data_IF_241018459881
#
_entry.id   IF_241018459881
#
_cell.length_a   1.000
_cell.length_b   1.000
_cell.length_c   1.000
_cell.angle_alpha   90.00
_cell.angle_beta   90.00
_cell.angle_gamma   90.00
#
_symmetry.space_group_name_H-M   'P 1'
#
loop_
_entity.id
_entity.type
_entity.pdbx_description
1 polymer ?
#
# COMPACT_ATOMS: atom_id res chain seq x y z
N UNK A 1 30.92 3.15 -1.21
CA UNK A 1 29.91 3.85 -0.10
C UNK A 1 29.07 2.56 0.17
N UNK A 2 29.03 2.42 1.65
CA UNK A 2 28.28 1.37 2.59
C UNK A 2 27.06 1.02 2.13
N UNK A 3 26.45 -0.12 2.86
CA UNK A 3 25.01 -0.53 2.34
C UNK A 3 24.14 0.56 3.16
N UNK A 4 24.81 1.27 4.75
CA UNK A 4 24.25 2.03 5.49
C UNK A 4 23.91 3.43 4.80
N UNK A 5 25.46 3.79 4.26
CA UNK A 5 25.30 5.06 3.16
C UNK A 5 24.17 5.10 2.05
N UNK A 6 23.95 3.96 1.38
CA UNK A 6 23.08 4.03 0.50
C UNK A 6 21.45 3.98 0.96
N UNK A 7 21.19 3.50 2.52
CA UNK A 7 20.14 3.26 2.78
C UNK A 7 19.62 4.41 3.49
N UNK A 8 20.54 5.53 4.16
CA UNK A 8 20.32 6.73 4.75
C UNK A 8 20.22 7.49 3.32
N UNK A 9 20.69 7.62 2.57
CA UNK A 9 20.66 8.53 1.22
C UNK A 9 19.74 8.19 0.64
N UNK A 10 18.96 7.09 0.59
CA UNK A 10 17.48 6.58 0.18
C UNK A 10 16.73 7.45 1.01
N UNK A 11 16.53 7.64 1.89
CA UNK A 11 15.25 8.27 2.89
C UNK A 11 15.54 9.43 2.66
N UNK A 12 16.80 10.11 2.83
CA UNK A 12 16.80 11.56 2.45
C UNK A 12 16.38 12.25 1.52
N UNK A 13 16.54 11.10 0.06
CA UNK A 13 15.51 11.69 -1.12
C UNK A 13 14.29 11.33 -1.03
N UNK A 14 13.60 10.78 -0.26
CA UNK A 14 11.91 10.23 0.15
C UNK A 14 11.87 11.93 1.01
N UNK A 15 12.63 12.37 2.12
CA UNK A 15 12.17 13.30 2.44
C UNK A 15 12.26 14.24 1.82
N UNK A 16 13.06 14.57 0.96
CA UNK A 16 13.15 15.38 -0.24
C UNK A 16 11.53 15.62 -0.93
N UNK A 17 11.65 14.05 -1.52
CA UNK A 17 10.34 14.34 -2.08
C UNK A 17 9.04 14.61 -1.42
N UNK A 18 8.78 13.75 0.29
CA UNK A 18 8.28 14.88 1.05
C UNK A 18 7.81 16.11 1.25
N UNK A 19 9.27 17.18 1.22
CA UNK A 19 8.99 18.40 0.99
C UNK A 19 8.32 19.05 0.41
N UNK A 20 9.08 18.84 -1.23
CA UNK A 20 8.41 18.90 -2.29
C UNK A 20 6.87 18.84 -2.68
N UNK A 21 6.08 17.66 -1.72
CA UNK A 21 4.82 17.34 -2.18
C UNK A 21 3.96 18.08 -1.35
N UNK A 22 4.74 18.09 -0.15
CA UNK A 22 4.18 19.15 0.51
C UNK A 22 3.79 20.66 0.36
N UNK A 23 4.98 21.23 -0.20
CA UNK A 23 4.81 22.59 -0.65
C UNK A 23 4.04 22.65 -2.18
N UNK A 24 3.85 21.56 -2.89
CA UNK A 24 3.12 21.60 -3.90
C UNK A 24 1.46 21.10 -3.39
N UNK A 25 1.52 20.41 -2.00
CA UNK A 25 -0.67 20.28 -1.71
C UNK A 25 -0.75 21.68 -1.12
N UNK A 26 0.20 22.35 -0.45
CA UNK A 26 0.37 23.89 -0.14
C UNK A 26 -0.54 24.88 -0.91
N UNK A 27 0.37 24.74 -1.78
CA UNK A 27 0.48 25.89 -2.90
C UNK A 27 -0.71 25.34 -3.94
N UNK A 28 -1.40 24.57 -3.86
CA UNK A 28 -2.55 23.44 -4.71
C UNK A 28 -2.16 23.67 -5.96
N UNK A 29 -1.32 23.33 -6.43
CA UNK A 29 -0.53 22.67 -7.82
C UNK A 29 -1.13 22.49 -8.64
N UNK A 30 -1.26 21.01 -8.43
CA UNK A 30 -2.04 20.16 -9.19
C UNK A 30 -2.72 19.29 -8.47
N UNK A 31 -3.06 17.81 -8.77
CA UNK A 31 -3.65 16.58 -8.29
C UNK A 31 -3.08 15.76 -7.67
N UNK A 32 -1.73 15.85 -7.97
CA UNK A 32 -1.03 14.43 -7.77
C UNK A 32 0.05 14.86 -6.54
N UNK A 33 -0.03 15.94 -6.25
CA UNK A 33 1.04 16.42 -4.77
C UNK A 33 0.47 15.39 -3.40
N UNK A 34 -0.68 15.24 -3.33
CA UNK A 34 -0.87 13.71 -1.86
C UNK A 34 -0.61 12.76 -2.58
N UNK A 35 -0.92 11.89 -3.59
CA UNK A 35 -0.85 10.82 -4.15
C UNK A 35 1.27 10.32 -4.36
N UNK A 36 1.77 11.62 -4.41
CA UNK A 36 3.42 11.95 -4.10
C UNK A 36 3.93 11.77 -3.02
N UNK A 37 2.90 12.81 -2.03
CA UNK A 37 3.05 12.79 -0.67
C UNK A 37 2.84 11.05 -0.27
N UNK A 38 2.02 10.35 -0.66
CA UNK A 38 1.84 8.94 0.11
C UNK A 38 2.21 7.78 -0.83
N UNK A 39 3.03 8.15 -1.72
CA UNK A 39 4.01 7.46 -2.41
C UNK A 39 5.74 7.25 -1.81
N UNK A 40 6.04 8.76 -1.25
CA UNK A 40 7.36 8.71 -0.36
C UNK A 40 6.94 8.09 1.09
N UNK A 41 5.93 8.41 1.69
CA UNK A 41 5.43 8.02 3.29
C UNK A 41 5.74 5.93 2.94
N UNK A 42 5.12 5.56 2.05
CA UNK A 42 4.82 4.34 1.78
C UNK A 42 6.42 3.46 1.33
N UNK A 43 7.05 4.09 0.24
CA UNK A 43 8.15 3.93 0.35
C UNK A 43 9.48 3.84 1.60
N UNK A 44 9.21 4.69 2.12
CA UNK A 44 10.03 4.83 3.54
C UNK A 44 9.82 3.75 4.51
N UNK A 45 8.32 3.12 5.02
CA UNK A 45 7.46 2.53 5.69
C UNK A 45 8.19 1.16 4.74
N UNK A 46 8.18 0.98 3.57
CA UNK A 46 8.84 -0.40 2.86
C UNK A 46 10.25 -0.84 3.64
N UNK A 47 10.80 0.63 3.00
CA UNK A 47 12.39 0.57 3.74
C UNK A 47 12.51 -0.05 5.05
N UNK A 48 11.50 0.70 6.00
CA UNK A 48 11.96 0.38 7.54
C UNK A 48 11.47 -1.00 7.99
N UNK A 49 10.50 -1.57 7.11
CA UNK A 49 9.74 -3.01 7.57
C UNK A 49 10.61 -3.68 8.26
N UNK A 50 11.48 -4.06 7.23
CA UNK A 50 12.63 -5.56 7.77
C UNK A 50 12.99 -4.97 9.26
N UNK A 51 13.40 -3.56 9.62
CA UNK A 51 14.04 -3.37 10.77
C UNK A 51 13.20 -2.47 12.01
N UNK A 52 11.72 -2.84 11.50
CA UNK A 52 10.93 -2.12 12.62
C UNK A 52 11.07 -2.93 13.91
N UNK A 53 11.69 -3.69 14.19
CA UNK A 53 11.96 -4.35 15.84
C UNK A 53 12.87 -3.51 16.10
N UNK A 54 13.33 -2.83 15.92
CA UNK A 54 14.68 -1.97 16.26
C UNK A 54 14.76 -0.51 17.01
N UNK A 55 14.43 0.03 17.71
CA UNK A 55 13.97 0.56 18.75
C UNK A 55 14.46 2.04 18.20
N UNK A 56 15.86 2.19 17.43
CA UNK A 56 15.91 3.38 16.37
C UNK A 56 14.99 3.67 14.79
N UNK A 57 14.14 2.85 14.78
CA UNK A 57 13.79 2.88 13.51
C UNK A 57 11.78 2.80 13.89
N UNK A 58 11.54 2.81 14.78
CA UNK A 58 10.26 2.13 15.17
C UNK A 58 9.76 3.39 15.66
N UNK A 59 9.94 4.65 15.88
CA UNK A 59 9.61 6.04 16.05
C UNK A 59 8.85 6.49 14.17
N UNK A 60 10.19 6.35 13.90
CA UNK A 60 10.14 7.26 12.10
C UNK A 60 8.66 6.42 11.64
N UNK A 61 9.00 5.13 11.39
CA UNK A 61 8.18 3.95 11.00
C UNK A 61 6.58 3.84 11.89
N UNK A 62 6.43 4.90 13.01
CA UNK A 62 4.98 4.90 13.52
C UNK A 62 5.02 6.07 12.70
N UNK A 63 5.39 6.99 12.61
CA UNK A 63 5.00 8.35 12.18
C UNK A 63 4.87 8.08 10.85
N UNK A 64 5.57 7.41 9.92
CA UNK A 64 5.05 7.21 8.54
C UNK A 64 3.74 6.72 8.38
N UNK A 65 3.32 5.16 9.48
CA UNK A 65 1.93 5.25 9.46
C UNK A 65 1.04 5.88 9.63
N UNK A 66 1.11 6.71 10.53
CA UNK A 66 -0.41 8.10 10.68
C UNK A 66 -0.46 8.46 9.85
N UNK A 67 0.98 9.42 9.35
CA UNK A 67 0.45 10.04 7.66
C UNK A 67 -0.11 9.20 6.90
N UNK A 68 0.63 8.01 6.50
CA UNK A 68 -0.68 6.79 5.37
C UNK A 68 -1.87 7.02 6.32
N UNK A 69 -2.32 6.53 7.32
CA UNK A 69 -3.54 6.62 7.78
C UNK A 69 -4.42 7.81 7.41
N UNK A 70 -4.25 8.94 7.91
CA UNK A 70 -4.83 10.18 8.01
C UNK A 70 -5.00 10.69 6.46
N UNK A 71 -3.88 10.05 5.87
CA UNK A 71 -4.35 10.60 4.53
C UNK A 71 -5.28 9.88 3.12
N UNK A 72 -5.71 8.63 4.28
CA UNK A 72 -6.22 7.61 2.65
C UNK A 72 -7.31 8.37 2.85
N UNK A 73 -8.24 8.80 3.60
CA UNK A 73 -9.83 9.45 3.40
C UNK A 73 -9.60 10.45 1.86
N UNK A 74 -8.74 11.21 2.16
CA UNK A 74 -8.48 12.20 1.02
C UNK A 74 -8.16 11.96 -0.04
N UNK A 75 -7.15 10.91 -0.15
CA UNK A 75 -6.72 10.26 -1.06
C UNK A 75 -7.75 9.45 -1.88
N UNK A 76 -8.67 8.70 -0.92
CA UNK A 76 -9.88 7.76 -1.66
C UNK A 76 -10.50 8.74 -2.68
N UNK A 77 -11.14 9.66 -1.93
CA UNK A 77 -12.10 10.76 -2.12
C UNK A 77 -10.97 11.36 -3.90
N UNK A 78 -10.00 11.44 -3.84
CA UNK A 78 -9.31 12.15 -5.20
C UNK A 78 -9.87 11.12 -6.09
N UNK A 79 -9.69 9.77 -5.49
CA UNK A 79 -9.84 8.81 -6.80
C UNK A 79 -11.20 8.84 -7.29
N UNK A 80 -11.70 8.39 -6.20
CA UNK A 80 -13.58 8.94 -6.81
C UNK A 80 -14.03 9.77 -7.53
N UNK A 81 -13.31 11.19 -6.97
CA UNK A 81 -13.28 12.49 -8.04
C UNK A 81 -13.17 11.93 -9.44
N UNK A 82 -11.81 11.13 -9.52
CA UNK A 82 -11.13 10.87 -10.89
C UNK A 82 -12.35 10.25 -12.00
N UNK A 83 -12.81 8.82 -11.05
CA UNK A 83 -13.66 8.09 -11.39
C UNK A 83 -15.10 8.65 -11.83
N UNK A 84 -15.52 9.64 -11.48
CA UNK A 84 -17.11 10.08 -11.45
C UNK A 84 -16.67 11.43 -12.61
N UNK A 85 -15.87 11.72 -12.84
CA UNK A 85 -15.50 13.27 -14.08
C UNK A 85 -15.12 11.98 -15.22
N UNK A 86 -14.37 10.90 -15.44
CA UNK A 86 -14.46 9.65 -16.40
C UNK A 86 -15.54 9.48 -16.69
N UNK A 87 -17.04 9.39 -16.10
CA UNK A 87 -18.03 9.18 -16.58
C UNK A 87 -18.69 9.85 -16.45
N UNK A 88 -18.85 11.11 -16.69
CA UNK A 88 -19.40 12.18 -17.03
C UNK A 88 -20.14 12.98 -16.05
N UNK A 89 -20.03 11.98 -14.47
CA UNK A 89 -20.61 12.27 -13.28
C UNK A 89 -20.44 13.48 -12.64
N UNK A 90 -20.16 14.49 -13.32
CA UNK A 90 -19.70 15.73 -13.06
C UNK A 90 -20.25 16.46 -12.11
N UNK A 91 -21.48 16.82 -11.68
CA UNK A 91 -21.80 17.24 -10.33
C UNK A 91 -21.53 16.79 -9.03
N UNK A 92 -21.59 15.37 -9.13
CA UNK A 92 -20.92 14.48 -8.12
C UNK A 92 -19.82 14.54 -7.91
N UNK A 93 -18.87 14.62 -8.77
CA UNK A 93 -17.84 14.99 -9.02
C UNK A 93 -17.40 16.59 -8.15
N UNK A 94 -18.34 17.35 -8.73
CA UNK A 94 -17.91 18.85 -7.83
C UNK A 94 -18.13 19.03 -6.69
N UNK A 95 -19.49 18.04 -6.34
CA UNK A 95 -19.54 18.13 -4.69
C UNK A 95 -18.49 17.34 -3.56
N UNK A 96 -17.86 16.77 -4.48
CA UNK A 96 -16.82 16.11 -3.28
C UNK A 96 -15.48 16.86 -3.95
N UNK A 97 -15.40 17.20 -4.68
CA UNK A 97 -13.91 18.27 -5.02
C UNK A 97 -14.12 19.49 -4.01
N UNK A 98 -14.86 20.03 -3.87
CA UNK A 98 -15.27 21.32 -3.44
C UNK A 98 -14.82 21.07 -1.75
N UNK A 99 -14.76 19.48 -1.09
CA UNK A 99 -14.43 18.98 0.37
C UNK A 99 -12.98 19.09 0.17
N UNK A 100 -11.22 18.74 -0.99
CA UNK A 100 -10.60 18.10 -0.88
C UNK A 100 -9.68 19.49 -0.30
N UNK A 101 -10.01 21.27 -0.30
CA UNK A 101 -9.13 21.67 -0.18
C UNK A 101 -9.31 21.92 0.83
N UNK A 102 -10.27 21.60 2.30
CA UNK A 102 -10.78 21.73 3.53
C UNK A 102 -9.50 20.68 4.14
N UNK A 103 -10.07 19.08 3.28
CA UNK A 103 -9.25 18.16 3.91
C UNK A 103 -7.65 18.34 3.70
N UNK A 104 -7.02 18.74 2.20
CA UNK A 104 -5.50 19.38 2.25
C UNK A 104 -4.83 19.79 3.75
N UNK A 105 -5.65 21.36 3.71
CA UNK A 105 -5.37 21.65 4.83
C UNK A 105 -5.46 21.42 6.24
N UNK A 106 -5.99 20.39 6.37
CA UNK A 106 -6.45 19.52 7.97
C UNK A 106 -4.71 18.73 7.52
N UNK A 107 -5.37 18.14 6.78
CA UNK A 107 -3.56 16.78 6.35
C UNK A 107 -2.61 18.11 6.61
N UNK A 108 -2.41 19.12 6.42
CA UNK A 108 -0.97 20.37 6.60
C UNK A 108 -0.79 20.73 7.61
N UNK A 109 -1.70 20.27 8.27
CA UNK A 109 -1.85 21.16 9.87
C UNK A 109 -1.33 20.65 11.06
N UNK A 110 -2.29 19.07 10.43
CA UNK A 110 -1.85 17.75 11.35
C UNK A 110 -0.29 17.77 12.07
N UNK A 111 -0.77 17.50 13.53
CA UNK A 111 0.84 17.23 14.27
C UNK A 111 1.00 15.77 13.71
N UNK A 112 0.65 14.78 13.50
CA UNK A 112 1.03 14.04 12.44
C UNK A 112 2.39 13.82 11.49
N UNK A 113 1.75 15.14 10.35
CA UNK A 113 2.71 15.49 9.46
C UNK A 113 3.88 15.95 10.04
N UNK A 114 3.53 16.83 11.04
CA UNK A 114 4.94 17.59 11.50
C UNK A 114 5.67 16.90 12.40
N UNK A 115 5.45 15.49 13.04
CA UNK A 115 6.06 14.61 13.69
C UNK A 115 6.57 13.67 12.67
N UNK A 116 6.06 13.45 11.65
CA UNK A 116 7.39 12.39 10.58
C UNK A 116 8.37 13.48 9.73
N UNK A 117 8.32 14.61 9.96
CA UNK A 117 9.34 15.74 9.51
C UNK A 117 10.32 15.68 11.09
N UNK A 118 9.77 15.89 11.75
CA UNK A 118 10.72 15.72 13.20
C UNK A 118 11.05 14.28 13.23
N UNK A 119 11.05 13.36 12.76
CA UNK A 119 11.78 12.10 12.92
C UNK A 119 12.54 11.65 11.87
N UNK A 120 12.12 12.75 10.61
CA UNK A 120 12.80 12.75 9.25
C UNK A 120 14.27 13.16 9.81
N UNK A 121 14.32 14.82 10.09
CA UNK A 121 15.29 15.39 10.73
C UNK A 121 16.18 14.54 11.38
N UNK A 122 16.18 14.09 12.68
CA UNK A 122 16.45 13.45 13.41
C UNK A 122 17.10 11.96 13.05
N UNK A 123 16.25 11.15 12.42
CA UNK A 123 16.42 9.50 11.94
C UNK A 123 18.03 9.45 11.58
N UNK A 124 18.66 10.08 10.71
CA UNK A 124 19.77 10.22 9.86
C UNK A 124 21.03 9.68 11.10
N UNK A 125 20.79 11.05 12.31
CA UNK A 125 22.11 10.69 13.12
C UNK A 125 22.07 9.71 13.96
N UNK A 126 20.32 9.39 14.28
CA UNK A 126 20.08 8.27 15.32
C UNK A 126 20.97 6.93 14.42
N UNK A 127 20.64 6.87 13.48
CA UNK A 127 21.21 5.43 12.88
C UNK A 127 22.23 5.28 12.60
N UNK A 128 23.01 6.31 11.96
CA UNK A 128 24.43 6.11 12.74
C UNK A 128 25.17 5.82 13.51
N UNK A 129 24.58 6.55 14.37
CA UNK A 129 24.94 6.27 15.96
C UNK A 129 24.77 4.73 16.42
N UNK A 130 24.09 4.12 15.65
CA UNK A 130 24.07 2.49 15.95
C UNK A 130 24.91 2.00 14.52
N UNK A 131 25.21 2.75 13.85
CA UNK A 131 26.50 1.93 12.70
C UNK A 131 27.99 2.15 13.44
N UNK A 132 28.10 3.07 14.27
CA UNK A 132 29.63 3.37 15.03
C UNK A 132 29.68 2.71 15.74
N UNK A 133 28.34 1.97 16.59
CA UNK A 133 28.76 0.81 17.90
C UNK A 133 28.80 -0.40 17.39
N UNK A 134 28.66 -0.82 15.83
CA UNK A 134 28.69 -2.02 15.61
C UNK A 134 27.27 -2.53 14.88
N UNK A 135 25.95 -1.83 15.51
CA UNK A 135 24.56 -2.73 15.61
C UNK A 135 24.28 -2.84 14.36
N UNK A 136 24.73 -2.35 13.11
CA UNK A 136 23.70 -2.32 12.40
C UNK A 136 24.53 -3.84 11.30
N UNK A 137 25.46 -4.45 11.57
CA UNK A 137 26.42 -5.51 11.11
C UNK A 137 25.59 -6.91 10.25
N UNK A 138 24.42 -6.75 11.32
CA UNK A 138 23.12 -7.66 10.66
C UNK A 138 22.15 -7.27 9.78
N UNK A 139 22.18 -5.53 9.27
CA UNK A 139 20.92 -5.67 9.30
C UNK A 139 20.36 -6.15 7.94
N UNK A 140 21.46 -6.24 6.74
CA UNK A 140 21.65 -6.72 5.40
C UNK A 140 21.06 -8.06 5.60
N UNK A 141 21.29 -9.14 6.36
CA UNK A 141 20.54 -10.31 6.24
C UNK A 141 19.58 -10.37 7.15
N UNK A 142 19.20 -9.85 7.84
CA UNK A 142 17.79 -9.32 8.28
C UNK A 142 17.28 -8.98 7.00
N UNK A 143 17.15 -8.08 6.13
CA UNK A 143 16.57 -7.72 5.09
C UNK A 143 15.94 -9.34 3.98
N UNK A 144 17.29 -9.70 3.49
CA UNK A 144 17.41 -10.93 3.28
C UNK A 144 16.41 -11.77 3.51
N UNK A 145 16.40 -12.27 4.98
CA UNK A 145 15.39 -12.66 5.62
C UNK A 145 13.84 -12.56 5.52
N UNK A 146 13.67 -11.56 5.21
CA UNK A 146 12.70 -10.68 5.65
C UNK A 146 11.82 -10.39 4.16
N UNK A 147 12.70 -10.69 2.64
CA UNK A 147 12.56 -10.90 1.61
C UNK A 147 11.86 -12.03 1.54
N UNK A 148 12.93 -13.31 1.66
CA UNK A 148 12.68 -14.41 1.94
C UNK A 148 11.00 -15.15 2.37
N UNK A 149 10.78 -14.98 3.44
CA UNK A 149 9.68 -15.01 4.08
C UNK A 149 8.47 -14.26 3.44
N UNK A 150 8.75 -13.26 3.36
CA UNK A 150 7.34 -12.72 2.51
C UNK A 150 7.40 -13.56 0.92
N UNK A 151 8.10 -13.69 0.77
CA UNK A 151 8.10 -14.43 -1.05
C UNK A 151 7.45 -15.88 -1.09
N UNK A 152 7.98 -16.54 0.53
CA UNK A 152 7.28 -17.76 0.65
C UNK A 152 6.18 -17.81 0.83
N UNK A 153 5.69 -16.35 2.03
CA UNK A 153 4.39 -16.76 2.43
C UNK A 153 3.33 -16.33 0.42
N UNK A 154 4.16 -15.28 -0.49
CA UNK A 154 3.27 -14.94 -1.34
C UNK A 154 3.03 -16.46 -1.99
N UNK A 155 4.28 -17.14 -2.21
CA UNK A 155 4.38 -18.56 -2.93
C UNK A 155 2.90 -19.43 -2.25
N UNK A 156 2.69 -19.68 -0.85
CA UNK A 156 2.00 -20.64 -0.07
C UNK A 156 0.52 -19.97 -0.12
N UNK A 157 0.49 -18.76 -0.31
CA UNK A 157 -0.77 -17.90 -0.80
C UNK A 157 -1.52 -18.04 -2.66
N UNK A 158 -0.01 -18.21 -3.36
CA UNK A 158 -0.96 -18.57 -4.42
C UNK A 158 -1.27 -19.69 -5.11
N UNK A 159 -0.80 -20.58 -4.36
CA UNK A 159 -0.50 -21.84 -4.49
C UNK A 159 -2.33 -22.60 -3.26
N UNK A 160 -2.96 -21.33 -3.03
CA UNK A 160 -3.76 -22.00 -1.99
C UNK A 160 -4.80 -21.10 -2.92
N UNK A 161 -6.04 -22.21 -3.79
CA UNK A 161 -7.28 -21.64 -4.83
C UNK A 161 -7.74 -20.76 -3.82
N UNK A 162 -8.17 -21.63 -2.21
CA UNK A 162 -9.17 -20.98 -1.41
C UNK A 162 -8.60 -19.60 -0.48
N UNK A 163 -7.13 -19.15 -0.98
CA UNK A 163 -7.07 -17.94 -0.17
C UNK A 163 -7.85 -16.64 -0.30
N UNK A 164 -8.38 -15.98 0.16
CA UNK A 164 -9.30 -14.81 0.88
C UNK A 164 -8.54 -13.66 -0.09
N UNK A 165 -9.43 -12.75 -1.27
CA UNK A 165 -8.96 -12.47 -2.14
C UNK A 165 -8.21 -10.59 -1.20
N UNK A 166 -8.71 -10.38 -0.83
CA UNK A 166 -8.70 -9.02 -0.13
C UNK A 166 -7.29 -9.15 0.80
N UNK A 167 -6.94 -10.50 1.49
CA UNK A 167 -6.16 -10.64 1.99
C UNK A 167 -4.48 -11.04 0.96
N UNK A 168 -4.88 -11.27 -0.15
CA UNK A 168 -4.12 -11.43 -1.24
C UNK A 168 -3.51 -10.09 -1.59
N UNK A 169 -4.67 -9.73 -1.93
CA UNK A 169 -4.09 -8.15 -2.54
C UNK A 169 -2.99 -7.86 -1.23
N UNK A 170 -3.27 -7.65 -0.38
CA UNK A 170 -2.27 -6.93 0.64
C UNK A 170 -1.30 -7.83 0.71
N UNK A 171 -1.33 -8.82 1.04
CA UNK A 171 -0.01 -9.99 0.71
C UNK A 171 0.99 -9.37 -0.88
N UNK A 172 0.21 -9.44 -1.60
CA UNK A 172 0.74 -8.60 -3.32
C UNK A 172 1.43 -7.49 -3.20
N UNK A 173 0.33 -7.03 -3.01
CA UNK A 173 0.98 -5.13 -2.21
C UNK A 173 2.04 -5.18 -1.42
N UNK A 174 2.20 -6.03 -0.28
CA UNK A 174 3.59 -6.00 0.53
C UNK A 174 4.87 -6.58 -0.11
N UNK A 175 4.58 -7.68 -0.76
CA UNK A 175 5.52 -8.43 -1.49
C UNK A 175 6.37 -7.18 -2.24
N UNK A 176 5.30 -6.50 -3.50
CA UNK A 176 6.19 -5.68 -4.27
C UNK A 176 6.57 -4.68 -4.13
N UNK A 177 5.87 -3.91 -2.74
CA UNK A 177 6.72 -2.69 -1.92
C UNK A 177 8.14 -3.32 -1.77
N UNK A 178 8.13 -4.56 -0.86
CA UNK A 178 9.93 -4.75 -0.65
C UNK A 178 10.50 -4.71 -1.14
N UNK A 179 10.24 -5.71 -2.58
CA UNK A 179 11.08 -6.12 -3.17
C UNK A 179 11.68 -4.75 -4.17
N UNK A 180 10.76 -3.83 -4.27
CA UNK A 180 10.90 -2.44 -5.07
C UNK A 180 11.72 -1.52 -3.99
N UNK A 181 11.98 -1.74 -2.52
CA UNK A 181 12.30 -0.79 -1.70
C UNK A 181 14.05 -1.86 -1.96
N UNK A 182 14.20 -3.00 -1.70
CA UNK A 182 15.36 -3.73 -2.04
C UNK A 182 15.72 -4.36 -2.90
N UNK A 183 15.99 -3.26 -4.46
CA UNK A 183 15.57 -4.73 -5.80
C UNK A 183 17.33 -5.29 -5.69
N UNK A 184 18.02 -5.04 -5.31
CA UNK A 184 19.54 -5.49 -5.16
C UNK A 184 19.33 -7.06 -4.59
N UNK A 185 18.64 -7.00 -3.16
CA UNK A 185 18.54 -8.26 -2.42
C UNK A 185 17.39 -8.83 -3.14
N UNK A 186 16.55 -8.57 -3.52
CA UNK A 186 15.32 -9.50 -4.65
C UNK A 186 15.54 -10.33 -4.90
N UNK A 187 15.01 -11.53 -4.72
CA UNK A 187 15.23 -12.69 -5.46
C UNK A 187 14.42 -13.21 -7.04
N UNK A 188 13.31 -11.94 -6.80
CA UNK A 188 12.48 -11.95 -7.83
C UNK A 188 13.40 -11.35 -9.62
N UNK A 189 12.74 -12.41 -10.55
CA UNK A 189 13.71 -11.96 -11.93
C UNK A 189 12.62 -10.46 -12.33
N UNK A 190 13.10 -10.20 -13.28
CA UNK A 190 12.48 -8.97 -13.80
C UNK A 190 10.89 -8.95 -13.94
N UNK A 191 10.95 -10.29 -14.71
CA UNK A 191 9.48 -11.18 -15.11
C UNK A 191 8.48 -11.55 -14.38
N UNK A 192 9.28 -11.98 -13.10
CA UNK A 192 8.25 -12.33 -11.90
C UNK A 192 7.71 -10.66 -11.24
N UNK A 193 8.82 -9.44 -10.97
CA UNK A 193 8.56 -8.57 -10.36
C UNK A 193 7.28 -7.69 -11.38
N UNK A 194 7.53 -7.77 -13.01
CA UNK A 194 6.54 -7.43 -13.52
C UNK A 194 5.08 -7.88 -13.71
N UNK A 195 4.85 -9.23 -13.49
CA UNK A 195 4.18 -10.04 -13.68
C UNK A 195 3.29 -9.18 -11.74
N UNK A 196 3.80 -9.60 -10.99
CA UNK A 196 3.47 -9.14 -9.78
C UNK A 196 2.98 -8.11 -9.82
N UNK A 197 3.33 -6.68 -10.00
CA UNK A 197 2.60 -5.31 -10.38
C UNK A 197 1.76 -5.27 -11.08
N UNK A 198 1.48 -6.49 -12.03
CA UNK A 198 -0.21 -6.76 -12.93
C UNK A 198 -0.54 -7.28 -12.00
N UNK A 199 -0.58 -8.35 -11.24
CA UNK A 199 -1.50 -8.82 -10.26
C UNK A 199 -2.02 -7.67 -9.37
N UNK A 200 -0.57 -6.65 -8.97
CA UNK A 200 -1.09 -5.88 -7.75
C UNK A 200 -2.26 -4.88 -8.73
N UNK A 201 -2.11 -4.63 -9.45
CA UNK A 201 -2.82 -3.55 -10.35
C UNK A 201 -4.02 -3.86 -10.69
N UNK A 202 -4.28 -5.49 -11.27
CA UNK A 202 -5.60 -5.75 -11.49
C UNK A 202 -6.53 -5.73 -9.96
N UNK A 203 -5.49 -6.55 -9.03
CA UNK A 203 -6.28 -6.48 -7.68
C UNK A 203 -6.89 -5.01 -6.86
N UNK A 204 -5.84 -4.27 -7.40
CA UNK A 204 -6.27 -2.60 -6.96
C UNK A 204 -7.49 -2.91 -7.42
N UNK A 205 -7.47 -2.74 -8.79
CA UNK A 205 -9.12 -1.97 -9.56
C UNK A 205 -10.19 -2.67 -9.06
N UNK A 206 -9.92 -4.47 -9.14
CA UNK A 206 -11.07 -5.10 -8.45
C UNK A 206 -11.11 -4.32 -7.18
N UNK A 207 -10.78 -4.11 -5.98
CA UNK A 207 -10.55 -3.60 -4.51
C UNK A 207 -11.47 -1.88 -4.25
N UNK A 208 -11.20 -1.34 -5.93
CA UNK A 208 -11.38 0.14 -5.71
C UNK A 208 -13.44 -0.23 -6.46
N UNK A 209 -13.44 -0.70 -7.19
CA UNK A 209 -14.65 -0.93 -7.59
C UNK A 209 -15.58 -1.66 -6.70
N UNK A 210 -15.40 -2.78 -5.82
CA UNK A 210 -15.65 -2.95 -4.61
C UNK A 210 -16.47 -2.05 -3.77
N UNK A 211 -14.83 -1.18 -3.07
CA UNK A 211 -15.84 -0.32 -2.23
C UNK A 211 -16.27 1.10 -3.32
N UNK A 212 -16.55 1.13 -3.89
CA UNK A 212 -17.42 2.09 -4.52
C UNK A 212 -18.60 1.29 -4.78
N UNK A 213 -19.09 -0.17 -4.73
CA UNK A 213 -20.47 -0.41 -4.77
C UNK A 213 -21.03 -0.67 -3.77
N UNK A 214 -20.15 -0.60 -2.08
CA UNK A 214 -20.24 -0.68 -1.24
C UNK A 214 -20.88 1.35 -0.68
N UNK A 215 -20.16 1.96 -1.15
CA UNK A 215 -20.04 3.66 -1.12
C UNK A 215 -21.57 3.45 -1.62
N UNK A 216 -22.12 3.38 -2.96
CA UNK A 216 -23.34 3.22 -3.61
C UNK A 216 -24.57 3.33 -2.76
N UNK A 217 -24.65 1.77 -2.14
CA UNK A 217 -25.37 1.35 -0.90
C UNK A 217 -26.22 2.90 -0.06
N UNK A 218 -24.92 3.42 0.55
CA UNK A 218 -24.71 4.65 1.45
C UNK A 218 -25.24 5.80 1.04
N UNK A 219 -24.84 6.30 -0.49
CA UNK A 219 -24.48 7.82 -1.03
C UNK A 219 -25.48 7.30 -2.02
N UNK A 220 -26.89 7.91 -2.03
CA UNK A 220 -27.72 7.09 -3.23
C UNK A 220 -27.67 8.16 -4.76
N UNK A 221 -26.70 9.12 -4.48
CA UNK A 221 -25.92 9.99 -5.66
C UNK A 221 -24.98 9.17 -6.41
N UNK A 222 -24.55 7.97 -6.13
CA UNK A 222 -23.66 6.93 -6.66
C UNK A 222 -24.59 5.92 -7.52
N UNK A 223 -26.05 5.04 -6.75
CA UNK A 223 -26.42 4.31 -7.18
C UNK A 223 -26.67 4.35 -8.08
N UNK A 224 -26.25 5.05 -9.55
CA UNK A 224 -26.86 4.56 -11.30
C UNK A 224 -25.53 4.13 -11.65
N UNK A 225 -24.23 4.22 -10.88
CA UNK A 225 -23.22 3.28 -10.56
C UNK A 225 -23.15 2.23 -10.18
N UNK A 226 -23.94 1.36 -9.54
CA UNK A 226 -23.33 0.19 -9.34
C UNK A 226 -23.50 -0.82 -10.03
N UNK A 227 -24.25 -0.96 -10.61
CA UNK A 227 -23.97 -1.67 -11.58
C UNK A 227 -22.69 -1.79 -12.76
N UNK A 228 -22.68 -0.72 -12.82
CA UNK A 228 -20.98 -0.81 -14.25
C UNK A 228 -20.14 -1.19 -13.27
N UNK A 229 -19.99 -0.51 -11.82
CA UNK A 229 -18.97 -1.02 -10.80
C UNK A 229 -19.02 -2.26 -10.77
N UNK A 230 -19.97 -3.12 -10.32
CA UNK A 230 -19.72 -4.47 -10.18
C UNK A 230 -19.66 -5.23 -11.72
N UNK A 231 -19.85 -4.92 -12.69
CA UNK A 231 -19.26 -5.25 -13.60
C UNK A 231 -17.78 -5.20 -13.61
N UNK A 232 -17.65 -4.05 -13.88
CA UNK A 232 -15.93 -3.37 -13.55
C UNK A 232 -15.14 -4.27 -12.66
N UNK A 233 -15.74 -4.94 -11.31
CA UNK A 233 -15.03 -5.68 -10.15
C UNK A 233 -15.02 -6.82 -11.19
N UNK A 234 -16.05 -7.28 -11.46
CA UNK A 234 -15.71 -8.96 -11.84
C UNK A 234 -14.40 -8.74 -13.01
N UNK A 235 -14.99 -8.14 -13.86
CA UNK A 235 -13.53 -8.08 -14.90
C UNK A 235 -12.27 -7.98 -14.38
N UNK A 236 -12.74 -7.14 -13.52
CA UNK A 236 -10.73 -6.85 -13.15
C UNK A 236 -10.41 -8.04 -12.02
N UNK A 237 -11.58 -8.70 -11.02
CA UNK A 237 -11.02 -10.12 -10.34
C UNK A 237 -10.79 -11.26 -11.80
N UNK A 238 -11.30 -11.15 -12.31
CA UNK A 238 -10.97 -12.12 -13.49
C UNK A 238 -9.57 -11.95 -14.18
N UNK A 239 -9.23 -10.91 -14.47
CA UNK A 239 -8.04 -10.41 -14.70
C UNK A 239 -7.01 -10.75 -13.57
N UNK A 240 -6.90 -10.25 -12.42
CA UNK A 240 -6.48 -10.76 -10.92
C UNK A 240 -5.96 -12.26 -11.49
N UNK A 241 -6.91 -13.34 -11.73
CA UNK A 241 -6.73 -14.57 -11.38
C UNK A 241 -6.35 -15.08 -12.65
N UNK A 242 -6.17 -14.62 -13.70
CA UNK A 242 -4.97 -14.58 -14.80
C UNK A 242 -3.86 -14.44 -14.59
N UNK A 243 -3.75 -13.25 -13.70
CA UNK A 243 -2.43 -13.11 -13.38
C UNK A 243 -1.92 -13.52 -12.54
N UNK A 244 -2.67 -14.44 -11.46
CA UNK A 244 -2.25 -15.42 -10.60
C UNK A 244 -1.56 -16.28 -11.12
N UNK A 245 -2.33 -17.46 -11.83
CA UNK A 245 -1.41 -17.87 -12.68
C UNK A 245 -0.36 -17.50 -13.17
N UNK A 246 0.08 -16.99 -13.83
CA UNK A 246 1.29 -16.20 -14.30
C UNK A 246 1.95 -16.45 -13.79
N UNK A 247 2.17 -15.46 -12.52
CA UNK A 247 3.03 -14.88 -11.44
C UNK A 247 3.16 -16.80 -10.93
N UNK A 248 2.28 -17.43 -10.67
CA UNK A 248 2.82 -19.16 -9.77
C UNK A 248 3.85 -19.26 -10.93
N UNK A 249 3.94 -18.77 -11.93
CA UNK A 249 4.64 -20.07 -12.75
C UNK A 249 6.23 -19.72 -12.94
N UNK A 250 6.33 -17.93 -12.47
CA UNK A 250 7.43 -16.96 -12.29
C UNK A 250 8.15 -17.03 -10.92
N UNK A 251 7.64 -17.88 -9.66
CA UNK A 251 8.23 -17.19 -8.45
C UNK A 251 8.73 -18.27 -8.50
N UNK A 252 10.17 -17.96 -7.27
CA UNK A 252 10.69 -18.65 -6.75
C UNK A 252 10.59 -19.92 -6.39
N UNK A 253 11.03 -21.29 -6.36
CA UNK A 253 10.92 -22.59 -5.94
C UNK A 253 11.05 -21.97 -4.75
N UNK A 254 9.59 -22.41 -3.64
CA UNK A 254 9.55 -22.89 -1.88
C UNK A 254 10.58 -23.37 -1.59
N UNK A 255 11.96 -22.95 -0.74
CA UNK A 255 12.89 -23.41 0.12
C UNK A 255 12.83 -23.94 1.46
N UNK A 256 10.89 -24.32 1.54
CA UNK A 256 10.49 -25.15 2.63
C UNK A 256 8.82 -25.52 2.29
N UNK A 257 9.05 -27.14 2.28
CA UNK A 257 7.08 -27.52 2.96
C UNK A 257 7.14 -26.95 4.27
N UNK A 258 6.32 -25.51 4.67
CA UNK A 258 5.91 -25.34 6.01
C UNK A 258 4.26 -25.19 5.84
N UNK A 259 3.10 -25.65 6.09
CA UNK A 259 1.79 -25.33 5.87
C UNK A 259 1.65 -24.44 6.33
N UNK A 260 0.97 -23.15 6.11
CA UNK A 260 0.54 -21.91 6.81
C UNK A 260 -0.35 -22.65 8.23
N UNK A 261 -0.65 -22.45 9.16
CA UNK A 261 -1.62 -22.77 10.04
C UNK A 261 -2.98 -22.16 9.06
N UNK A 262 -4.02 -23.48 9.36
CA UNK A 262 -5.15 -22.59 8.24
C UNK A 262 -6.05 -21.71 9.20
N UNK A 263 -6.00 -20.84 8.05
CA UNK A 263 -7.14 -20.08 8.30
C UNK A 263 -8.42 -20.68 8.85
N UNK A 264 -9.32 -20.90 9.98
CA UNK A 264 -10.20 -21.12 10.15
C UNK A 264 -11.51 -21.37 9.08
N UNK A 265 -11.86 -22.72 8.48
CA UNK A 265 -12.75 -22.43 6.73
C UNK A 265 -13.60 -21.52 7.45
N UNK A 266 -14.73 -21.06 6.81
CA UNK A 266 -16.31 -20.75 6.44
C UNK A 266 -15.94 -19.68 5.79
N UNK A 267 -16.42 -19.77 4.83
CA UNK A 267 -17.50 -19.34 3.81
C UNK A 267 -17.58 -19.58 1.94
N UNK A 268 -17.83 -20.80 2.10
CA UNK A 268 -19.04 -21.53 1.43
C UNK A 268 -20.04 -20.35 0.95
N UNK A 269 -20.12 -19.17 0.43
CA UNK A 269 -21.34 -18.73 -0.13
C UNK A 269 -21.45 -16.90 -0.36
N UNK A 270 -20.14 -16.96 -1.43
CA UNK A 270 -19.86 -15.51 -1.63
C UNK A 270 -20.46 -14.74 -3.04
N UNK A 271 -21.80 -15.39 -3.08
CA UNK A 271 -22.41 -15.31 -4.70
C UNK A 271 -23.91 -14.99 -4.53
N UNK A 272 -24.62 -15.15 -3.36
CA UNK A 272 -25.96 -15.13 -2.75
C UNK A 272 -26.82 -14.64 -2.18
N UNK A 273 -25.87 -13.67 -1.17
CA UNK A 273 -26.14 -13.14 0.45
C UNK A 273 -26.57 -11.61 0.34
N UNK A 274 -27.03 -10.65 -0.48
CA UNK A 274 -27.01 -9.42 -0.02
C UNK A 274 -27.63 -9.08 0.90
N UNK A 275 -27.59 -9.72 1.69
CA UNK A 275 -28.48 -9.05 3.04
C UNK A 275 -27.09 -8.23 4.28
N UNK A 276 -27.86 -7.42 4.29
CA UNK A 276 -27.56 -6.76 5.54
C UNK A 276 -26.98 -6.92 6.58
N UNK A 277 -25.49 -7.00 7.05
CA UNK A 277 -25.60 -6.86 8.48
C UNK A 277 -23.75 -6.34 8.49
N UNK A 278 -24.02 -5.35 9.58
CA UNK A 278 -22.64 -4.35 9.78
C UNK A 278 -20.95 -4.26 10.03
N UNK A 279 -20.51 -4.47 8.53
CA UNK A 279 -19.24 -4.39 8.45
C UNK A 279 -18.15 -3.69 9.07
N UNK A 280 -17.59 -3.57 9.95
CA UNK A 280 -16.72 -2.70 10.63
C UNK A 280 -15.56 -2.48 9.36
N UNK A 281 -15.61 -1.27 8.96
CA UNK A 281 -14.99 -0.68 8.31
C UNK A 281 -13.34 -0.93 9.09
N UNK A 282 -12.45 -2.25 8.80
CA UNK A 282 -11.38 -2.19 9.20
C UNK A 282 -10.57 -1.27 8.26
N UNK A 283 -10.34 -0.27 8.67
CA UNK A 283 -8.97 0.29 7.34
C UNK A 283 -7.46 -0.48 6.87
N UNK A 284 -7.58 -0.76 6.49
CA UNK A 284 -6.34 -1.65 5.74
C UNK A 284 -4.79 -0.79 5.74
N UNK A 285 -5.12 0.09 7.42
CA UNK A 285 -3.47 1.01 7.32
C UNK A 285 -2.52 0.12 8.13
N UNK A 286 -2.32 -1.17 8.16
CA UNK A 286 -1.33 -2.45 7.95
C UNK A 286 -0.27 -2.35 6.75
N UNK A 287 -0.10 -1.40 6.17
CA UNK A 287 0.69 -0.98 4.89
C UNK A 287 2.29 -0.63 5.36
#
# INVERSE_FOLDING_TARGET
MSFVDKFVAEILSLQVALYHSRARLEARTDSEALHDLRIAVRRIRSLLRPMRTMSEVAALNIAAAEVGRITTPTRDMEVMVQELESRGFLAEAQFRKARLASNYSKILKSPHLNNLFIQLDEWPTIFRSVEVNGGLKHVQPQIEKALKKQIDRLHAAVDDAGFDRHELRILVKRTRYLTEAFPKLSPLSGKAASSLKALQSALGAWHDHYQWCQKALIESDLLPLEKVWQSCAATALDKAETQLVDLAKLLPKSSGKKKLPGGSGRNEHALNDLSITGVRFQNDDDV
#
